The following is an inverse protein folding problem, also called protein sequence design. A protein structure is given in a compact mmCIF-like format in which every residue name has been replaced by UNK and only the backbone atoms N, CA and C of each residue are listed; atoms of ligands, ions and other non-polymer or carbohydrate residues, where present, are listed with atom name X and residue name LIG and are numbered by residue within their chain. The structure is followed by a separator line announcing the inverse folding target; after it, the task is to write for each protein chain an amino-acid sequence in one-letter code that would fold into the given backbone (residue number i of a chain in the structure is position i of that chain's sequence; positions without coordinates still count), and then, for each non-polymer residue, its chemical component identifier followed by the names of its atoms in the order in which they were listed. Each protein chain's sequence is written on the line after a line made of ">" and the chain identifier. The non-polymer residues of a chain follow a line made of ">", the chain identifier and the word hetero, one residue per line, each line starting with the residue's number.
data_IF_608090048321
#
_entry.id   IF_608090048321
#
_cell.length_a   1.000
_cell.length_b   1.000
_cell.length_c   1.000
_cell.angle_alpha   90.00
_cell.angle_beta   90.00
_cell.angle_gamma   90.00
#
_symmetry.space_group_name_H-M   'P 1'
#
loop_
_entity.id
_entity.type
_entity.pdbx_description
1 polymer ?
#
# COMPACT_ATOMS: atom_id res chain seq x y z
N UNK A 1 -41.37 31.82 -22.73
CA UNK A 1 -41.22 30.93 -21.94
C UNK A 1 -40.34 29.79 -22.78
N UNK A 2 -39.67 29.04 -21.80
CA UNK A 2 -38.21 27.83 -22.13
C UNK A 2 -38.56 26.89 -21.86
N UNK A 3 -38.30 25.93 -22.33
CA UNK A 3 -38.81 24.74 -22.55
C UNK A 3 -37.79 23.85 -21.09
N UNK A 4 -36.91 24.73 -20.56
CA UNK A 4 -35.91 23.53 -19.64
C UNK A 4 -34.60 23.38 -20.30
N UNK A 5 -33.50 22.86 -19.82
CA UNK A 5 -32.61 22.26 -20.13
C UNK A 5 -32.47 20.84 -20.37
N UNK A 6 -33.70 20.00 -19.66
CA UNK A 6 -33.55 18.76 -19.53
C UNK A 6 -34.64 18.51 -21.20
N UNK A 7 -34.74 19.26 -22.02
CA UNK A 7 -35.35 18.46 -23.08
C UNK A 7 -34.41 18.25 -24.19
N UNK A 8 -34.68 17.09 -25.25
CA UNK A 8 -33.90 17.09 -26.03
C UNK A 8 -33.69 17.58 -27.40
N UNK A 9 -34.84 19.05 -27.05
CA UNK A 9 -34.34 20.37 -27.59
C UNK A 9 -34.64 21.40 -26.89
N UNK A 10 -34.26 22.16 -26.36
CA UNK A 10 -34.00 23.46 -25.96
C UNK A 10 -34.60 24.53 -26.49
N UNK A 11 -35.94 25.32 -26.33
CA UNK A 11 -36.78 25.69 -26.92
C UNK A 11 -36.90 27.13 -26.22
N UNK A 12 -37.14 28.60 -26.74
CA UNK A 12 -37.42 29.38 -25.88
C UNK A 12 -38.45 30.62 -27.46
N UNK A 13 -39.70 30.23 -26.80
CA UNK A 13 -40.89 31.14 -27.29
C UNK A 13 -41.50 32.54 -26.10
N UNK A 14 -41.56 33.36 -27.26
CA UNK A 14 -41.72 35.25 -26.71
C UNK A 14 -43.26 34.71 -27.80
N UNK A 15 -44.41 35.31 -26.82
CA UNK A 15 -46.12 35.38 -27.51
C UNK A 15 -46.27 37.04 -27.52
N UNK A 16 -45.54 37.94 -26.89
CA UNK A 16 -45.16 39.29 -27.24
C UNK A 16 -43.96 39.74 -27.70
N UNK A 17 -44.26 41.12 -28.41
CA UNK A 17 -42.51 41.62 -28.30
C UNK A 17 -41.76 41.70 -27.88
N UNK A 18 -40.55 41.77 -27.88
CA UNK A 18 -39.36 41.42 -26.90
C UNK A 18 -38.66 43.31 -27.04
N UNK A 19 -38.70 44.02 -26.05
CA UNK A 19 -38.16 45.02 -25.96
C UNK A 19 -37.14 45.31 -25.90
N UNK A 20 -35.66 44.30 -25.70
CA UNK A 20 -34.63 44.40 -24.86
C UNK A 20 -33.75 43.10 -25.54
N UNK A 21 -32.51 43.49 -25.80
CA UNK A 21 -31.69 42.13 -26.57
C UNK A 21 -31.86 40.95 -25.95
N UNK A 22 -32.31 39.67 -27.00
CA UNK A 22 -32.54 38.16 -26.45
C UNK A 22 -30.59 37.78 -26.67
N UNK A 23 -30.09 37.50 -25.31
CA UNK A 23 -28.88 36.94 -25.66
C UNK A 23 -29.16 35.28 -25.17
N UNK A 24 -28.44 34.72 -26.32
CA UNK A 24 -28.75 33.37 -26.09
C UNK A 24 -27.01 32.71 -26.04
N UNK A 25 -26.51 31.88 -24.59
CA UNK A 25 -25.41 31.42 -24.39
C UNK A 25 -25.44 30.05 -24.43
N UNK A 26 -25.16 29.10 -25.35
CA UNK A 26 -24.93 28.13 -25.23
C UNK A 26 -23.60 27.29 -24.90
N UNK A 27 -23.92 26.47 -23.71
CA UNK A 27 -22.91 25.99 -22.69
C UNK A 27 -22.48 24.32 -23.60
N UNK A 28 -21.38 24.13 -24.42
CA UNK A 28 -21.22 22.71 -25.10
C UNK A 28 -20.42 21.96 -24.29
N UNK A 29 -20.94 20.70 -23.77
CA UNK A 29 -19.41 19.96 -22.96
C UNK A 29 -19.30 18.85 -23.17
N UNK A 30 -18.14 18.39 -23.70
CA UNK A 30 -17.62 16.87 -24.32
C UNK A 30 -17.23 17.21 -25.97
N UNK A 31 -16.91 16.06 -26.43
CA UNK A 31 -16.86 16.35 -27.85
C UNK A 31 -17.50 15.75 -28.85
N UNK A 32 -18.75 16.87 -28.79
CA UNK A 32 -20.03 17.12 -29.61
C UNK A 32 -19.41 18.36 -30.46
N UNK A 33 -19.81 18.05 -31.89
CA UNK A 33 -20.07 18.74 -32.91
C UNK A 33 -20.88 19.99 -32.43
N UNK A 34 -20.49 21.15 -32.93
CA UNK A 34 -21.02 22.69 -33.28
C UNK A 34 -22.75 22.69 -33.28
N UNK A 35 -23.34 22.76 -31.91
CA UNK A 35 -24.63 22.73 -31.71
C UNK A 35 -25.66 23.26 -32.99
N UNK A 36 -26.43 22.65 -33.52
CA UNK A 36 -27.31 22.78 -34.52
C UNK A 36 -28.75 23.80 -33.74
N UNK A 37 -28.26 25.04 -33.77
CA UNK A 37 -29.39 25.92 -33.16
C UNK A 37 -29.86 27.03 -34.52
N UNK A 38 -31.35 26.76 -34.26
CA UNK A 38 -32.17 27.25 -35.24
C UNK A 38 -33.32 28.34 -34.66
N UNK A 39 -33.30 29.46 -35.14
CA UNK A 39 -34.54 30.61 -34.53
C UNK A 39 -35.29 31.13 -35.24
N UNK A 40 -36.73 31.92 -34.95
CA UNK A 40 -37.89 31.99 -35.99
C UNK A 40 -38.38 33.60 -35.35
N UNK A 41 -38.31 34.76 -35.77
CA UNK A 41 -39.14 35.45 -35.34
C UNK A 41 -40.24 36.24 -36.26
N UNK A 42 -41.33 37.04 -35.63
CA UNK A 42 -42.03 37.74 -36.55
C UNK A 42 -42.56 39.39 -36.32
N UNK A 43 -42.23 40.00 -37.25
CA UNK A 43 -41.82 41.73 -36.95
C UNK A 43 -43.48 42.28 -37.39
N UNK A 44 -43.86 43.30 -36.38
CA UNK A 44 -45.21 43.90 -36.90
C UNK A 44 -44.86 44.95 -38.11
N UNK A 45 -45.70 45.33 -39.13
CA UNK A 45 -45.36 46.33 -40.17
C UNK A 45 -46.53 46.96 -40.05
N UNK A 46 -46.40 47.62 -38.94
CA UNK A 46 -47.50 48.49 -38.94
C UNK A 46 -46.85 50.26 -39.75
N UNK A 47 -47.65 49.60 -40.74
CA UNK A 47 -47.91 51.70 -41.41
C UNK A 47 -48.62 51.44 -42.79
N UNK A 48 -50.18 50.89 -42.81
CA UNK A 48 -51.22 51.01 -44.08
C UNK A 48 -50.52 52.09 -44.99
N UNK A 49 -50.82 51.89 -46.10
CA UNK A 49 -50.97 52.97 -47.55
C UNK A 49 -51.14 52.14 -48.40
N UNK A 50 -52.44 52.01 -48.66
CA UNK A 50 -53.19 51.57 -49.58
C UNK A 50 -53.29 52.63 -51.04
N UNK A 51 -52.53 52.12 -52.03
CA UNK A 51 -52.78 53.28 -53.42
C UNK A 51 -54.17 53.90 -53.64
N UNK A 52 -54.33 55.28 -53.43
CA UNK A 52 -55.02 55.75 -54.66
C UNK A 52 -54.60 56.97 -55.61
N UNK A 53 -54.56 57.20 -56.16
CA UNK A 53 -53.67 57.70 -57.72
C UNK A 53 -53.64 59.75 -57.15
N UNK A 54 -52.51 60.37 -56.75
CA UNK A 54 -52.33 61.50 -57.40
C UNK A 54 -50.94 61.87 -56.81
N UNK A 55 -49.97 62.49 -57.32
CA UNK A 55 -49.24 63.25 -56.82
C UNK A 55 -47.36 62.87 -56.07
N UNK A 56 -46.41 63.44 -56.66
CA UNK A 56 -45.36 63.50 -56.60
C UNK A 56 -44.41 61.97 -55.31
N UNK A 57 -43.54 61.59 -55.98
CA UNK A 57 -42.45 60.61 -55.20
C UNK A 57 -42.38 59.99 -53.84
N UNK A 58 -42.66 58.52 -54.51
CA UNK A 58 -42.74 57.82 -53.53
C UNK A 58 -41.48 56.65 -53.89
N UNK A 59 -40.67 56.33 -53.64
CA UNK A 59 -39.49 55.03 -54.18
C UNK A 59 -39.99 53.90 -53.25
N UNK A 60 -40.77 53.12 -54.29
CA UNK A 60 -40.28 51.36 -54.49
C UNK A 60 -39.45 50.81 -53.61
N UNK A 61 -39.16 50.51 -52.09
CA UNK A 61 -38.40 50.45 -51.26
C UNK A 61 -37.15 48.75 -52.12
N UNK A 62 -36.60 49.77 -52.29
CA UNK A 62 -35.31 48.39 -52.97
C UNK A 62 -34.88 47.17 -52.43
N UNK A 63 -35.43 45.93 -53.43
CA UNK A 63 -35.06 44.83 -52.33
C UNK A 63 -33.61 44.50 -52.64
N UNK A 64 -32.87 43.96 -51.86
CA UNK A 64 -31.43 43.25 -52.38
C UNK A 64 -30.70 42.36 -51.70
N UNK A 65 -30.13 41.70 -52.13
CA UNK A 65 -29.27 40.63 -51.12
C UNK A 65 -28.24 41.39 -50.57
N UNK A 66 -28.06 41.05 -49.39
CA UNK A 66 -26.64 41.93 -48.29
C UNK A 66 -25.90 40.59 -48.11
N UNK A 67 -24.78 40.98 -48.03
CA UNK A 67 -23.45 39.52 -47.72
C UNK A 67 -23.98 40.19 -45.81
N UNK A 68 -24.19 39.04 -45.26
CA UNK A 68 -24.07 39.17 -43.25
C UNK A 68 -22.66 38.44 -42.77
N UNK A 69 -22.87 37.46 -42.91
CA UNK A 69 -21.62 36.67 -42.17
C UNK A 69 -21.09 36.06 -43.57
N UNK A 70 -19.72 35.06 -42.75
CA UNK A 70 -18.99 33.50 -43.75
C UNK A 70 -18.65 32.87 -42.71
N UNK A 71 -18.72 32.19 -43.51
CA UNK A 71 -18.24 30.29 -43.22
C UNK A 71 -17.31 30.00 -44.13
N UNK A 72 -16.15 29.82 -43.23
CA UNK A 72 -14.57 28.98 -43.78
C UNK A 72 -15.07 27.74 -44.08
N UNK A 73 -14.65 27.64 -45.40
CA UNK A 73 -14.81 26.37 -46.20
C UNK A 73 -13.45 25.23 -45.45
N UNK A 74 -12.40 25.60 -45.20
CA UNK A 74 -11.12 25.17 -44.48
C UNK A 74 -11.08 25.41 -42.92
N UNK A 75 -10.82 24.51 -41.96
CA UNK A 75 -10.56 25.19 -40.66
C UNK A 75 -8.88 25.81 -40.93
N UNK A 76 -8.04 25.65 -41.88
CA UNK A 76 -6.42 26.51 -42.01
C UNK A 76 -6.74 26.93 -43.70
N UNK A 77 -6.64 28.38 -44.28
CA UNK A 77 -6.61 28.91 -45.62
C UNK A 77 -7.41 28.18 -46.55
N UNK A 78 -8.80 28.34 -45.48
CA UNK A 78 -10.04 27.93 -46.61
C UNK A 78 -10.17 29.52 -47.41
N UNK A 79 -11.10 29.50 -47.96
CA UNK A 79 -11.75 30.56 -48.67
C UNK A 79 -13.55 30.96 -48.24
N UNK A 80 -13.86 31.76 -48.08
CA UNK A 80 -14.67 32.42 -46.78
C UNK A 80 -16.19 32.45 -48.19
N UNK A 81 -17.32 31.44 -47.23
CA UNK A 81 -18.50 30.95 -48.31
C UNK A 81 -19.72 32.10 -47.46
N UNK A 82 -19.56 33.19 -48.59
CA UNK A 82 -20.88 34.46 -48.18
C UNK A 82 -22.63 33.67 -47.33
N UNK A 83 -23.15 34.21 -46.62
CA UNK A 83 -24.21 34.17 -46.07
C UNK A 83 -24.64 35.32 -46.03
N UNK A 84 -25.86 34.51 -47.13
CA UNK A 84 -26.71 36.19 -47.61
C UNK A 84 -27.98 36.28 -46.89
N UNK A 85 -28.07 37.76 -46.58
CA UNK A 85 -29.78 38.20 -46.02
C UNK A 85 -30.40 38.80 -47.24
N UNK A 86 -31.80 38.89 -47.17
CA UNK A 86 -32.36 39.73 -47.75
C UNK A 86 -32.76 41.28 -47.30
N UNK A 87 -32.69 42.13 -47.83
CA UNK A 87 -32.94 43.68 -47.42
C UNK A 87 -33.67 44.26 -48.02
N UNK A 88 -34.82 45.03 -47.68
CA UNK A 88 -35.92 46.01 -47.88
C UNK A 88 -35.26 47.49 -47.08
N UNK A 89 -34.70 48.64 -47.76
CA UNK A 89 -34.70 49.86 -47.01
C UNK A 89 -33.43 49.27 -46.08
N UNK A 90 -32.75 48.69 -45.80
CA UNK A 90 -31.75 48.25 -44.64
C UNK A 90 -32.42 47.44 -43.31
N UNK A 91 -33.67 47.14 -43.68
CA UNK A 91 -34.27 46.23 -42.90
C UNK A 91 -34.02 44.68 -43.38
N UNK A 92 -33.85 43.58 -42.44
CA UNK A 92 -33.76 42.25 -42.61
C UNK A 92 -35.18 41.83 -42.78
N UNK A 93 -35.49 40.94 -43.91
CA UNK A 93 -37.11 40.81 -44.45
C UNK A 93 -36.66 39.01 -44.96
N UNK A 94 -37.68 38.20 -45.55
CA UNK A 94 -37.89 37.59 -45.89
C UNK A 94 -36.91 36.72 -47.20
N UNK A 95 -36.03 35.71 -47.47
CA UNK A 95 -35.60 35.71 -48.40
C UNK A 95 -36.21 35.45 -49.89
N UNK A 96 -37.33 35.18 -49.58
CA UNK A 96 -38.51 34.93 -50.89
C UNK A 96 -38.62 36.11 -51.64
N UNK A 97 -38.61 37.48 -51.33
CA UNK A 97 -38.97 38.59 -51.91
C UNK A 97 -37.37 39.07 -52.62
N UNK A 98 -36.63 38.38 -52.34
CA UNK A 98 -35.18 38.63 -53.20
C UNK A 98 -35.15 37.40 -54.15
N UNK A 99 -35.55 36.19 -54.12
CA UNK A 99 -35.38 34.79 -54.85
C UNK A 99 -34.97 35.22 -56.51
N UNK A 100 -35.89 36.02 -57.13
CA UNK A 100 -35.25 36.10 -58.19
C UNK A 100 -34.21 36.87 -58.62
N UNK A 101 -33.56 37.99 -57.48
CA UNK A 101 -32.57 38.52 -57.62
C UNK A 101 -31.15 37.71 -57.47
N UNK A 102 -30.43 38.24 -58.37
CA UNK A 102 -29.03 37.73 -58.42
C UNK A 102 -28.43 38.08 -56.86
N UNK A 103 -27.34 36.82 -56.39
CA UNK A 103 -26.81 37.19 -54.75
C UNK A 103 -25.75 37.97 -55.71
N UNK A 104 -24.96 39.44 -54.88
CA UNK A 104 -23.70 39.39 -55.39
C UNK A 104 -22.68 39.01 -54.85
N UNK A 105 -21.68 39.30 -55.59
CA UNK A 105 -20.73 37.99 -56.09
C UNK A 105 -19.73 38.54 -55.31
N UNK A 106 -18.86 37.60 -53.83
CA UNK A 106 -18.06 37.84 -53.36
C UNK A 106 -16.96 37.67 -53.64
N UNK A 107 -16.07 38.96 -53.65
CA UNK A 107 -14.89 38.61 -54.33
C UNK A 107 -13.68 37.62 -53.12
N UNK A 108 -12.92 36.35 -53.95
CA UNK A 108 -12.53 35.70 -53.33
C UNK A 108 -11.61 36.14 -51.73
N UNK A 109 -12.53 35.76 -51.02
CA UNK A 109 -11.95 36.25 -49.17
C UNK A 109 -11.38 34.91 -48.57
N UNK A 110 -9.65 35.19 -48.55
CA UNK A 110 -9.16 34.18 -47.86
C UNK A 110 -9.67 33.74 -46.28
N UNK A 111 -9.95 32.84 -45.35
CA UNK A 111 -10.37 32.80 -44.06
C UNK A 111 -9.54 31.83 -43.27
N UNK A 112 -9.04 31.91 -41.85
CA UNK A 112 -8.07 30.88 -41.41
C UNK A 112 -6.50 30.93 -41.42
N UNK A 113 -5.98 32.31 -41.76
CA UNK A 113 -4.52 32.73 -42.16
C UNK A 113 -3.46 32.50 -41.31
N UNK A 114 -4.19 32.38 -39.85
CA UNK A 114 -3.78 32.25 -38.38
C UNK A 114 -2.76 30.71 -38.34
N UNK A 115 -2.97 30.02 -39.22
CA UNK A 115 -2.53 28.66 -39.07
C UNK A 115 -1.28 28.02 -40.12
N UNK A 116 -0.93 26.72 -39.68
CA UNK A 116 -0.04 25.90 -40.43
C UNK A 116 -0.11 24.55 -40.34
N UNK A 117 0.16 24.26 -41.32
CA UNK A 117 0.08 22.26 -41.10
C UNK A 117 1.16 21.41 -41.48
N UNK A 118 2.14 21.20 -40.70
CA UNK A 118 3.70 20.39 -41.02
C UNK A 118 3.60 19.50 -40.28
N UNK A 119 4.46 18.46 -40.93
CA UNK A 119 4.64 17.04 -40.34
C UNK A 119 6.02 17.43 -39.03
N UNK A 120 5.65 17.09 -37.96
CA UNK A 120 6.68 17.15 -36.58
C UNK A 120 6.53 15.43 -35.87
N UNK A 121 8.04 15.44 -35.71
CA UNK A 121 8.51 14.03 -35.04
C UNK A 121 7.68 13.66 -33.72
N UNK A 122 7.06 12.51 -33.61
CA UNK A 122 6.27 11.97 -32.65
C UNK A 122 7.08 11.65 -32.11
N UNK A 123 7.61 10.06 -32.65
CA UNK A 123 8.84 9.32 -31.72
C UNK A 123 9.65 8.56 -32.92
N UNK A 124 10.82 8.57 -32.30
CA UNK A 124 11.94 7.51 -32.98
C UNK A 124 12.32 6.33 -32.44
N UNK A 125 12.21 5.07 -32.86
CA UNK A 125 12.69 3.82 -32.75
C UNK A 125 14.37 3.98 -32.34
N UNK A 126 14.79 2.70 -31.27
CA UNK A 126 16.04 2.34 -30.96
C UNK A 126 16.68 2.18 -32.88
N UNK A 127 17.90 1.74 -32.46
CA UNK A 127 18.66 1.70 -33.88
C UNK A 127 18.43 -0.13 -33.98
N UNK A 128 17.59 -0.25 -35.13
CA UNK A 128 17.25 -1.78 -35.90
C UNK A 128 18.54 -2.33 -36.72
N UNK A 129 19.08 -3.47 -36.10
CA UNK A 129 20.04 -3.92 -36.79
C UNK A 129 20.22 -5.14 -37.02
N UNK A 130 20.58 -5.90 -38.43
CA UNK A 130 20.49 -7.28 -39.20
C UNK A 130 21.42 -8.29 -37.83
N UNK A 131 22.71 -7.42 -37.47
CA UNK A 131 23.18 -8.15 -36.35
C UNK A 131 23.97 -7.27 -35.42
N UNK A 132 24.78 -8.01 -34.59
CA UNK A 132 24.81 -7.81 -33.37
C UNK A 132 25.36 -6.26 -33.02
N UNK A 133 26.04 -5.43 -33.98
CA UNK A 133 26.81 -4.05 -34.40
C UNK A 133 26.78 -3.78 -35.86
N UNK A 134 27.20 -2.42 -36.40
CA UNK A 134 27.35 -2.33 -37.51
C UNK A 134 26.23 -0.66 -37.95
N UNK A 135 26.10 -1.40 -39.17
CA UNK A 135 24.95 -0.28 -40.05
C UNK A 135 23.24 -0.55 -40.08
N UNK A 136 22.26 0.02 -39.17
CA UNK A 136 20.80 -0.35 -39.42
C UNK A 136 19.94 1.07 -39.48
N UNK A 137 18.99 1.10 -38.85
CA UNK A 137 17.98 2.70 -39.16
C UNK A 137 16.97 2.68 -37.64
N UNK A 138 16.74 4.30 -37.61
CA UNK A 138 16.01 3.81 -36.86
C UNK A 138 14.31 4.44 -37.39
N UNK A 139 13.61 3.58 -36.97
CA UNK A 139 11.98 4.17 -38.23
C UNK A 139 11.81 5.72 -37.20
N UNK A 140 11.61 6.80 -38.00
CA UNK A 140 11.24 7.62 -37.72
C UNK A 140 9.50 7.97 -37.75
N UNK A 141 8.05 8.27 -36.45
CA UNK A 141 7.20 8.53 -36.80
C UNK A 141 6.60 10.03 -36.53
N UNK A 142 6.40 10.20 -37.82
CA UNK A 142 5.76 12.00 -38.08
C UNK A 142 4.72 11.72 -38.12
N UNK A 143 3.51 12.65 -37.40
CA UNK A 143 2.43 13.00 -37.39
C UNK A 143 2.03 14.33 -38.17
N UNK A 144 1.13 14.80 -38.46
CA UNK A 144 0.22 15.98 -38.86
C UNK A 144 0.06 16.59 -37.79
N UNK A 145 0.51 17.91 -37.83
CA UNK A 145 0.08 19.14 -36.76
C UNK A 145 -0.51 20.20 -37.24
N UNK A 146 -1.63 20.51 -36.76
CA UNK A 146 -2.01 22.12 -37.06
C UNK A 146 -1.35 23.09 -35.78
N UNK A 147 -0.31 23.99 -35.87
CA UNK A 147 -0.18 25.09 -35.17
C UNK A 147 -0.85 26.42 -35.71
N UNK A 148 -1.19 26.84 -34.04
CA UNK A 148 -1.72 28.36 -34.49
C UNK A 148 -0.52 29.28 -33.98
N UNK A 149 -0.95 30.62 -34.49
CA UNK A 149 0.25 31.68 -34.26
C UNK A 149 0.68 31.73 -32.79
N UNK A 150 -0.31 31.44 -31.90
CA UNK A 150 -0.43 31.62 -30.61
C UNK A 150 0.33 30.10 -29.52
N UNK A 151 0.94 29.91 -30.63
CA UNK A 151 1.90 28.52 -30.32
C UNK A 151 1.01 26.92 -29.80
N UNK A 152 -0.55 27.54 -29.68
CA UNK A 152 -0.91 26.04 -29.90
C UNK A 152 -0.89 24.65 -31.02
N UNK A 153 -0.72 23.75 -30.58
CA UNK A 153 -0.66 22.78 -31.62
C UNK A 153 -1.66 21.38 -31.33
N UNK A 154 -1.90 21.29 -32.82
CA UNK A 154 -3.33 19.81 -32.20
C UNK A 154 -2.21 19.16 -33.20
N UNK A 155 -2.17 17.51 -32.82
CA UNK A 155 -2.37 16.32 -33.95
C UNK A 155 -3.69 16.53 -34.85
N UNK A 156 -3.22 16.43 -35.90
CA UNK A 156 -4.41 16.08 -36.60
C UNK A 156 -4.05 14.83 -37.83
N UNK A 157 -5.32 14.47 -38.27
CA UNK A 157 -4.83 13.34 -39.17
C UNK A 157 -4.24 13.80 -40.60
N UNK A 158 -2.96 12.53 -41.05
CA UNK A 158 -2.12 12.59 -42.03
C UNK A 158 -2.85 13.68 -42.97
N UNK A 159 -4.01 13.47 -43.84
CA UNK A 159 -4.57 14.01 -44.76
C UNK A 159 -4.28 15.82 -45.15
N UNK A 160 -4.41 16.10 -43.87
CA UNK A 160 -4.37 17.61 -43.32
C UNK A 160 -2.60 18.07 -44.00
N UNK A 161 -1.74 17.03 -44.01
CA UNK A 161 -0.50 18.08 -44.38
C UNK A 161 -0.08 16.79 -46.14
N UNK A 162 -0.58 16.84 -46.76
CA UNK A 162 -0.93 16.04 -47.61
C UNK A 162 -0.51 17.35 -49.05
N UNK A 163 -0.13 18.28 -48.57
CA UNK A 163 0.70 19.49 -49.47
C UNK A 163 1.89 19.75 -49.11
N UNK A 164 2.44 18.95 -47.97
CA UNK A 164 3.68 18.92 -47.23
C UNK A 164 4.51 17.20 -47.81
N UNK A 165 5.75 17.63 -48.48
CA UNK A 165 6.08 16.10 -48.56
C UNK A 165 6.60 15.95 -47.20
N UNK A 166 6.00 14.13 -46.80
CA UNK A 166 6.33 13.62 -45.85
C UNK A 166 7.57 13.38 -45.23
N UNK A 167 8.50 13.63 -44.31
CA UNK A 167 9.73 13.72 -44.37
C UNK A 167 10.23 11.83 -43.83
N UNK A 168 11.36 11.68 -44.69
CA UNK A 168 11.39 9.88 -44.78
C UNK A 168 11.54 9.16 -42.75
N UNK A 169 10.55 8.31 -43.21
CA UNK A 169 10.44 7.31 -42.02
C UNK A 169 11.42 6.49 -41.29
N UNK A 170 12.92 6.85 -42.38
CA UNK A 170 14.05 6.15 -41.78
C UNK A 170 15.18 6.87 -41.64
N UNK A 171 16.09 6.80 -40.39
CA UNK A 171 17.41 7.58 -40.74
C UNK A 171 18.43 6.24 -40.20
N UNK A 172 19.50 6.59 -41.23
CA UNK A 172 20.42 5.78 -40.99
C UNK A 172 21.48 5.81 -39.84
N UNK A 173 21.87 4.34 -38.80
CA UNK A 173 22.20 4.68 -37.75
C UNK A 173 23.76 3.28 -37.70
N UNK A 174 24.84 4.01 -37.03
CA UNK A 174 26.04 3.15 -37.06
C UNK A 174 25.85 2.78 -36.09
N UNK A 175 25.89 1.74 -34.89
CA UNK A 175 26.26 0.98 -33.81
C UNK A 175 27.40 0.90 -34.07
N UNK A 176 28.48 1.58 -33.24
CA UNK A 176 30.36 0.91 -33.59
C UNK A 176 30.22 -0.69 -33.27
N UNK A 177 30.65 -1.51 -34.43
CA UNK A 177 31.43 -2.99 -33.98
C UNK A 177 32.63 -3.05 -32.37
N UNK A 178 32.90 -1.79 -32.58
CA UNK A 178 34.46 -1.72 -31.80
C UNK A 178 34.04 -1.15 -30.41
N UNK A 179 32.31 -1.12 -29.97
CA UNK A 179 32.17 -0.54 -28.94
C UNK A 179 32.01 -1.07 -27.59
N UNK A 180 32.68 -0.98 -26.71
CA UNK A 180 32.22 -2.18 -25.33
C UNK A 180 30.78 -2.43 -25.49
N UNK A 181 29.81 -3.36 -24.61
CA UNK A 181 29.07 -3.49 -24.14
C UNK A 181 28.91 -4.29 -22.82
N UNK A 182 27.57 -4.27 -22.22
CA UNK A 182 27.42 -4.78 -21.41
C UNK A 182 26.99 -6.15 -21.76
N UNK A 183 27.21 -6.94 -20.46
CA UNK A 183 26.84 -8.46 -20.02
C UNK A 183 26.46 -8.77 -19.22
N UNK A 184 25.00 -9.37 -19.03
CA UNK A 184 24.05 -9.36 -17.81
C UNK A 184 25.03 -10.94 -17.37
N UNK A 185 24.85 -11.00 -15.99
CA UNK A 185 24.97 -12.79 -15.81
C UNK A 185 23.50 -12.86 -15.20
N UNK A 186 23.18 -14.27 -14.89
CA UNK A 186 21.90 -14.60 -14.32
C UNK A 186 21.30 -13.53 -13.51
N UNK A 187 19.83 -13.60 -13.14
CA UNK A 187 19.16 -13.19 -12.13
C UNK A 187 19.42 -13.57 -11.01
N UNK A 188 19.66 -13.50 -9.72
CA UNK A 188 20.14 -13.76 -8.27
C UNK A 188 18.37 -14.30 -8.25
N UNK A 189 18.49 -14.87 -6.62
CA UNK A 189 17.53 -15.17 -6.16
C UNK A 189 16.44 -14.16 -6.05
N UNK A 190 15.00 -14.24 -5.35
CA UNK A 190 14.65 -13.29 -4.74
C UNK A 190 14.70 -12.78 -3.29
N UNK A 191 14.98 -11.69 -3.05
CA UNK A 191 15.35 -11.77 -1.84
C UNK A 191 14.13 -11.70 -0.77
N UNK A 192 13.12 -11.90 -1.27
CA UNK A 192 11.96 -12.07 -0.30
C UNK A 192 11.21 -13.27 -1.11
N UNK A 193 10.59 -14.37 -0.10
CA UNK A 193 10.06 -15.61 -0.21
C UNK A 193 8.36 -15.33 -0.97
N UNK A 194 8.11 -14.09 -0.02
CA UNK A 194 6.90 -13.64 -0.36
C UNK A 194 6.25 -12.19 -0.65
N UNK A 195 5.80 -11.74 -1.22
CA UNK A 195 5.33 -10.33 -0.94
C UNK A 195 6.40 -9.76 -2.01
N UNK A 196 6.38 -8.09 -1.99
CA UNK A 196 7.07 -7.23 -3.23
C UNK A 196 8.65 -8.02 -3.05
N UNK A 197 8.97 -8.70 -3.53
CA UNK A 197 10.70 -8.47 -3.28
C UNK A 197 11.37 -8.39 -4.70
N UNK A 198 13.16 -8.42 -4.54
CA UNK A 198 13.75 -7.77 -5.34
C UNK A 198 14.91 -8.80 -5.99
N UNK A 199 15.08 -8.89 -7.39
CA UNK A 199 15.48 -9.90 -7.57
C UNK A 199 16.66 -9.30 -8.03
N UNK A 200 18.18 -9.31 -7.90
CA UNK A 200 19.48 -8.63 -8.45
C UNK A 200 20.50 -9.02 -9.45
N UNK A 201 20.79 -8.52 -10.52
CA UNK A 201 22.07 -9.36 -11.36
C UNK A 201 23.01 -7.93 -11.59
N UNK A 202 24.26 -8.69 -12.10
CA UNK A 202 25.21 -7.71 -12.60
C UNK A 202 25.63 -7.49 -13.56
N UNK A 203 25.66 -6.60 -14.55
CA UNK A 203 26.46 -6.03 -15.41
C UNK A 203 28.19 -5.83 -15.48
N UNK A 204 28.53 -6.55 -16.74
CA UNK A 204 29.96 -6.47 -16.86
C UNK A 204 29.75 -5.53 -18.01
N UNK A 205 31.05 -5.07 -18.13
CA UNK A 205 31.59 -4.41 -19.23
C UNK A 205 32.33 -5.34 -19.92
N UNK A 206 32.41 -5.39 -21.42
CA UNK A 206 33.27 -6.38 -21.95
C UNK A 206 32.91 -5.43 -23.81
N UNK A 207 34.63 -5.60 -24.29
CA UNK A 207 35.16 -5.53 -25.56
C UNK A 207 36.01 -6.96 -26.38
N UNK A 208 35.69 -6.72 -27.25
CA UNK A 208 36.69 -7.87 -27.90
C UNK A 208 37.03 -9.17 -26.79
N UNK A 209 36.15 -9.82 -26.85
CA UNK A 209 36.07 -10.91 -25.89
C UNK A 209 37.01 -10.48 -24.27
N UNK A 210 37.19 -9.55 -23.78
CA UNK A 210 37.70 -9.11 -22.77
C UNK A 210 36.83 -8.50 -21.72
N UNK A 211 37.01 -8.59 -20.40
CA UNK A 211 36.13 -7.43 -19.38
C UNK A 211 37.09 -6.22 -19.68
N UNK A 212 36.36 -4.90 -19.80
CA UNK A 212 37.12 -3.53 -19.59
C UNK A 212 36.36 -2.70 -18.68
N UNK A 213 36.80 -1.94 -18.43
CA UNK A 213 36.43 -1.03 -17.30
C UNK A 213 34.92 -0.31 -17.59
N UNK A 214 34.01 -0.30 -16.98
CA UNK A 214 33.02 -0.22 -16.63
C UNK A 214 32.76 1.67 -17.73
N UNK A 215 33.60 1.94 -17.19
CA UNK A 215 33.56 4.15 -17.77
C UNK A 215 33.50 4.01 -19.23
N UNK A 216 33.81 2.97 -20.20
CA UNK A 216 33.20 2.45 -21.34
C UNK A 216 31.77 2.08 -21.88
N UNK A 217 31.09 1.72 -21.22
CA UNK A 217 29.92 1.29 -21.19
C UNK A 217 29.26 2.50 -20.53
N UNK A 218 29.58 3.75 -20.23
CA UNK A 218 28.59 4.20 -19.49
C UNK A 218 27.42 5.35 -19.67
N UNK A 219 27.64 5.20 -21.17
CA UNK A 219 26.75 5.85 -21.71
C UNK A 219 25.57 5.24 -23.08
N UNK A 220 25.67 3.81 -22.80
CA UNK A 220 24.84 3.22 -23.48
C UNK A 220 23.84 2.78 -22.49
N UNK A 221 22.83 3.93 -22.89
CA UNK A 221 21.49 3.41 -22.40
C UNK A 221 21.02 1.80 -22.23
N UNK A 222 20.35 1.73 -21.47
CA UNK A 222 20.00 0.30 -21.42
C UNK A 222 19.08 -0.32 -22.34
N UNK A 223 19.55 -0.05 -23.68
CA UNK A 223 18.76 -0.59 -24.72
C UNK A 223 18.91 -1.90 -24.73
N UNK A 224 17.48 -2.56 -25.15
CA UNK A 224 17.12 -3.86 -25.24
C UNK A 224 16.69 -4.29 -23.82
N UNK A 225 16.15 -3.85 -23.22
CA UNK A 225 15.10 -4.81 -22.34
C UNK A 225 13.68 -5.36 -22.82
N UNK A 226 13.62 -6.38 -23.42
CA UNK A 226 12.76 -7.14 -23.71
C UNK A 226 11.30 -7.27 -22.97
N UNK A 227 9.95 -6.23 -23.77
CA UNK A 227 8.51 -6.52 -23.41
C UNK A 227 8.07 -6.00 -22.04
N UNK A 228 9.05 -6.45 -20.95
CA UNK A 228 8.41 -6.57 -19.44
C UNK A 228 8.69 -6.31 -18.37
N UNK A 229 10.31 -4.86 -18.61
CA UNK A 229 10.82 -4.39 -17.95
C UNK A 229 11.12 -3.04 -16.99
N UNK A 230 9.54 -2.81 -17.31
CA UNK A 230 9.11 -2.22 -16.77
C UNK A 230 9.68 -1.38 -14.91
N UNK A 231 10.88 -0.72 -14.50
CA UNK A 231 10.77 -0.44 -13.11
C UNK A 231 12.26 -1.00 -12.60
N UNK A 232 13.03 -0.88 -13.38
CA UNK A 232 14.57 -1.69 -13.43
C UNK A 232 15.55 -0.38 -12.57
N UNK A 233 15.51 -0.62 -11.43
CA UNK A 233 16.39 0.50 -10.48
C UNK A 233 17.74 0.14 -11.01
N UNK A 234 18.95 0.91 -11.59
CA UNK A 234 20.22 0.93 -11.64
C UNK A 234 20.75 1.53 -10.77
N UNK A 235 21.59 0.56 -9.99
CA UNK A 235 22.55 1.32 -8.52
C UNK A 235 23.86 0.88 -9.26
N UNK A 236 24.36 1.99 -9.13
CA UNK A 236 25.77 2.56 -9.67
C UNK A 236 26.68 2.41 -8.51
N UNK A 237 27.00 1.28 -7.88
CA UNK A 237 27.97 1.70 -6.92
C UNK A 237 29.61 1.12 -7.35
N UNK A 238 30.84 2.30 -7.57
CA UNK A 238 31.49 2.41 -7.96
C UNK A 238 31.74 1.31 -9.51
N UNK A 239 32.84 0.58 -9.16
CA UNK A 239 32.66 -0.24 -10.42
C UNK A 239 31.83 -1.38 -11.38
N UNK A 240 30.82 -1.29 -10.34
CA UNK A 240 30.10 -2.71 -10.99
C UNK A 240 28.09 -2.02 -11.25
N UNK A 241 28.01 -2.09 -12.08
CA UNK A 241 26.52 -1.91 -12.73
C UNK A 241 25.68 -3.24 -11.79
N UNK A 242 24.68 -2.81 -10.68
CA UNK A 242 23.81 -3.76 -10.69
C UNK A 242 22.47 -3.08 -11.09
N UNK A 243 21.70 -4.66 -11.66
CA UNK A 243 20.29 -4.14 -11.89
C UNK A 243 19.40 -4.70 -10.78
N UNK A 244 18.27 -4.16 -10.38
CA UNK A 244 16.95 -4.87 -9.63
C UNK A 244 15.77 -4.90 -10.18
N UNK A 245 15.39 -5.93 -10.39
CA UNK A 245 14.19 -5.77 -10.82
C UNK A 245 12.51 -6.61 -9.61
N UNK A 246 11.57 -6.64 -9.88
CA UNK A 246 10.75 -6.94 -8.55
C UNK A 246 10.82 -8.83 -8.85
N UNK A 247 10.38 -9.13 -7.85
CA UNK A 247 10.23 -10.48 -8.03
C UNK A 247 8.98 -10.84 -7.14
N UNK A 248 8.45 -11.68 -6.88
CA UNK A 248 7.44 -12.66 -5.92
C UNK A 248 6.11 -11.44 -5.67
N UNK A 249 4.94 -11.58 -6.94
CA UNK A 249 3.63 -10.91 -6.41
C UNK A 249 3.30 -11.67 -5.56
N UNK A 250 3.04 -12.55 -4.96
CA UNK A 250 2.04 -13.45 -4.28
C UNK A 250 2.07 -13.03 -2.55
N UNK A 251 0.80 -13.23 -2.07
CA UNK A 251 0.58 -12.95 -0.68
C UNK A 251 1.53 -12.87 -0.23
N UNK A 252 1.86 -12.46 1.41
CA UNK A 252 2.42 -13.31 2.36
C UNK A 252 2.01 -14.14 3.61
N UNK A 253 2.05 -15.07 4.60
CA UNK A 253 1.17 -15.43 5.26
C UNK A 253 1.27 -14.81 6.58
N UNK A 254 0.46 -14.94 7.63
CA UNK A 254 -0.02 -14.22 8.98
C UNK A 254 -0.07 -15.39 9.92
N UNK A 255 0.52 -14.72 10.95
CA UNK A 255 1.07 -15.29 11.92
C UNK A 255 -0.51 -15.95 12.75
N UNK A 256 -1.04 -17.10 13.02
CA UNK A 256 -2.36 -17.61 13.71
C UNK A 256 -1.82 -18.15 15.28
N UNK A 257 -2.50 -17.33 16.21
CA UNK A 257 -2.49 -18.64 17.54
C UNK A 257 -3.56 -19.30 17.45
N UNK A 258 -3.39 -20.59 17.92
CA UNK A 258 -3.60 -21.72 18.25
C UNK A 258 -4.81 -21.50 19.02
N UNK A 259 -5.40 -22.59 20.03
CA UNK A 259 -5.28 -22.32 20.94
C UNK A 259 -4.77 -22.09 22.41
N UNK A 260 -5.38 -21.57 23.28
CA UNK A 260 -4.14 -21.34 24.68
C UNK A 260 -4.54 -22.63 25.50
N UNK A 261 -3.49 -22.30 26.33
CA UNK A 261 -3.29 -23.98 27.42
C UNK A 261 -4.16 -23.61 28.58
N UNK A 262 -4.72 -24.38 29.25
CA UNK A 262 -4.96 -24.32 30.61
C UNK A 262 -3.70 -23.48 31.52
N UNK A 263 -4.25 -22.49 32.45
CA UNK A 263 -3.29 -21.82 32.87
C UNK A 263 -2.36 -22.78 34.00
N UNK A 264 -1.20 -21.92 33.91
CA UNK A 264 -0.04 -23.34 34.47
C UNK A 264 -0.47 -23.11 36.26
N UNK A 265 -1.10 -22.54 36.66
CA UNK A 265 -1.53 -23.15 37.80
C UNK A 265 -2.95 -23.63 38.09
N UNK A 266 -3.39 -23.86 38.80
CA UNK A 266 -5.12 -24.19 38.81
C UNK A 266 -5.89 -23.48 40.28
N UNK A 267 -5.06 -22.36 40.60
CA UNK A 267 -5.62 -21.52 41.12
C UNK A 267 -4.20 -20.23 41.54
N UNK A 268 -4.81 -19.49 41.90
CA UNK A 268 -4.31 -18.06 42.16
C UNK A 268 -3.74 -17.33 40.85
N UNK A 269 -2.86 -16.57 40.42
CA UNK A 269 -1.34 -16.04 39.48
C UNK A 269 -1.23 -16.81 38.95
N UNK A 270 -0.69 -16.93 37.37
CA UNK A 270 -0.59 -17.78 36.36
C UNK A 270 0.04 -17.58 35.42
N UNK A 271 0.22 -18.38 34.12
CA UNK A 271 0.30 -17.68 33.01
C UNK A 271 -0.34 -18.70 31.55
N UNK A 272 -0.75 -18.70 30.90
CA UNK A 272 -1.42 -19.29 29.93
C UNK A 272 -0.54 -19.27 28.41
N UNK A 273 -0.35 -20.33 27.70
CA UNK A 273 0.82 -20.66 26.63
C UNK A 273 0.15 -20.79 25.28
N UNK A 274 0.32 -19.96 24.10
CA UNK A 274 -0.75 -20.84 23.04
C UNK A 274 0.59 -21.17 22.28
N UNK A 275 0.22 -21.87 21.52
CA UNK A 275 0.74 -22.32 19.67
C UNK A 275 0.72 -21.67 18.61
N UNK A 276 1.62 -21.10 17.56
CA UNK A 276 1.09 -20.40 16.75
C UNK A 276 1.71 -21.25 15.37
N UNK A 277 1.09 -20.77 13.72
CA UNK A 277 1.54 -21.29 13.14
C UNK A 277 1.37 -20.11 12.05
N UNK A 278 2.68 -19.79 10.77
CA UNK A 278 2.36 -19.21 9.66
C UNK A 278 0.73 -19.32 8.73
N UNK A 279 0.22 -19.11 7.96
CA UNK A 279 -0.70 -19.24 7.55
C UNK A 279 -1.71 -18.52 6.33
N UNK A 280 -1.63 -18.91 5.18
CA UNK A 280 -2.19 -18.31 4.35
C UNK A 280 -3.16 -19.53 3.11
N UNK A 281 -4.11 -18.76 3.25
CA UNK A 281 -5.22 -19.49 2.46
C UNK A 281 -5.58 -20.68 3.04
N UNK A 282 -5.77 -20.43 4.83
CA UNK A 282 -6.27 -21.99 5.39
C UNK A 282 -5.07 -23.04 5.22
N UNK A 283 -4.09 -22.29 4.67
CA UNK A 283 -3.09 -23.89 4.87
C UNK A 283 -1.87 -23.21 5.25
N UNK A 284 -1.22 -24.19 6.26
CA UNK A 284 0.27 -23.77 7.34
C UNK A 284 1.45 -23.98 6.23
N UNK A 285 1.97 -23.11 6.16
CA UNK A 285 3.06 -22.74 5.50
C UNK A 285 4.38 -22.60 6.62
N UNK A 286 5.49 -22.62 6.49
CA UNK A 286 6.83 -22.73 6.39
C UNK A 286 7.03 -21.00 7.01
N UNK A 287 7.06 -20.76 8.66
CA UNK A 287 7.75 -19.57 9.38
C UNK A 287 8.25 -18.68 8.21
N UNK A 288 8.73 -18.89 6.91
CA UNK A 288 9.48 -17.62 6.46
C UNK A 288 8.59 -16.77 5.25
N UNK A 289 7.43 -17.75 5.26
CA UNK A 289 6.78 -16.62 4.59
C UNK A 289 5.61 -15.49 5.48
N UNK A 290 5.69 -16.07 6.76
CA UNK A 290 5.21 -14.34 8.06
C UNK A 290 6.58 -13.70 8.26
N UNK A 291 7.72 -14.13 7.90
CA UNK A 291 8.28 -12.87 8.40
C UNK A 291 8.47 -11.48 8.42
N UNK A 292 7.72 -11.05 8.06
CA UNK A 292 7.25 -9.25 7.20
C UNK A 292 6.04 -9.35 8.59
N UNK A 293 5.05 -10.55 8.92
CA UNK A 293 3.96 -10.47 9.60
C UNK A 293 4.48 -10.27 10.95
N UNK A 294 4.13 -9.22 11.87
CA UNK A 294 4.70 -9.14 13.56
C UNK A 294 4.34 -10.17 14.37
N UNK A 295 5.19 -10.66 14.95
CA UNK A 295 5.57 -12.21 15.89
C UNK A 295 4.19 -11.91 16.49
N UNK A 296 3.09 -13.24 17.23
CA UNK A 296 2.03 -13.15 18.07
C UNK A 296 2.50 -12.89 19.25
N UNK A 297 1.57 -12.81 20.11
CA UNK A 297 2.21 -12.40 21.62
C UNK A 297 1.64 -13.92 22.02
N UNK A 298 2.30 -14.74 22.49
CA UNK A 298 2.15 -15.78 22.73
C UNK A 298 1.96 -16.75 24.18
N UNK A 299 1.89 -15.87 25.18
CA UNK A 299 2.03 -15.51 26.67
C UNK A 299 1.23 -14.56 27.23
N UNK A 300 0.40 -15.41 28.32
CA UNK A 300 -0.75 -14.23 28.67
C UNK A 300 -1.24 -14.41 30.53
N UNK A 301 -1.41 -13.62 31.08
CA UNK A 301 -1.29 -13.53 32.50
C UNK A 301 -3.17 -14.56 32.76
N UNK A 302 -2.81 -15.26 33.64
CA UNK A 302 -4.38 -15.75 34.21
C UNK A 302 -4.77 -15.34 35.57
N UNK A 303 -6.14 -15.23 35.85
CA UNK A 303 -5.96 -14.88 36.84
C UNK A 303 -7.09 -15.79 37.72
N UNK A 304 -6.71 -17.35 38.24
CA UNK A 304 -7.61 -18.02 38.97
C UNK A 304 -8.11 -17.66 40.16
N UNK A 305 -9.20 -17.89 41.02
CA UNK A 305 -9.43 -18.40 42.16
C UNK A 305 -8.24 -18.54 43.38
N UNK A 306 -8.18 -17.86 44.27
CA UNK A 306 -6.76 -17.68 45.08
C UNK A 306 -6.93 -19.18 45.94
N UNK A 307 -5.73 -20.07 45.89
CA UNK A 307 -5.35 -21.30 46.64
C UNK A 307 -5.90 -21.38 47.68
N UNK A 308 -6.69 -22.38 48.19
CA UNK A 308 -6.98 -22.32 49.68
C UNK A 308 -6.06 -24.18 50.21
N UNK A 309 -6.04 -23.62 51.66
CA UNK A 309 -5.48 -24.91 52.21
C UNK A 309 -5.58 -24.69 53.39
N UNK A 310 -5.79 -25.97 54.55
CA UNK A 310 -5.79 -26.32 55.81
C UNK A 310 -5.05 -25.65 56.80
N UNK A 311 -5.23 -24.43 57.56
CA UNK A 311 -4.95 -23.55 58.76
C UNK A 311 -5.13 -24.47 60.00
N UNK A 312 -3.66 -24.53 60.85
CA UNK A 312 -3.43 -25.26 62.12
C UNK A 312 -3.49 -24.33 63.12
N UNK A 313 -4.77 -24.35 63.55
CA UNK A 313 -4.17 -23.26 65.15
C UNK A 313 -3.61 -23.72 65.90
N UNK A 314 -2.82 -22.97 66.66
CA UNK A 314 -2.22 -22.95 67.94
C UNK A 314 -2.74 -23.80 68.91
N UNK A 315 -2.31 -24.78 69.45
CA UNK A 315 -2.35 -25.90 70.68
C UNK A 315 -1.56 -25.39 71.74
N UNK A 316 -1.83 -25.34 73.46
CA UNK A 316 -0.90 -25.82 74.48
C UNK A 316 -1.23 -26.98 75.19
N UNK A 317 -0.16 -27.85 75.67
CA UNK A 317 -0.47 -28.94 76.35
C UNK A 317 0.24 -28.32 77.66
N UNK A 318 -1.11 -28.92 78.53
CA UNK A 318 -1.19 -28.64 80.18
C UNK A 318 -0.64 -29.74 80.73
N UNK A 319 -0.35 -30.85 79.84
CA UNK A 319 -0.31 -32.13 80.39
C UNK A 319 0.73 -32.69 79.12
N UNK A 320 1.85 -33.58 79.85
CA UNK A 320 1.87 -34.79 79.13
C UNK A 320 1.50 -35.84 78.91
N UNK A 321 1.66 -36.85 77.54
CA UNK A 321 0.84 -37.98 77.20
C UNK A 321 -1.11 -37.92 77.17
N UNK A 322 -1.32 -36.47 76.77
CA UNK A 322 -2.58 -36.67 76.77
C UNK A 322 -3.10 -35.85 75.18
N UNK A 323 -3.81 -36.24 74.29
CA UNK A 323 -4.43 -35.71 73.71
C UNK A 323 -4.93 -34.58 73.66
N UNK A 324 -4.50 -33.30 72.84
CA UNK A 324 -5.13 -31.87 73.22
C UNK A 324 -5.96 -31.77 71.40
N UNK A 325 -7.06 -30.97 71.21
CA UNK A 325 -7.75 -30.46 69.66
C UNK A 325 -6.76 -29.14 69.93
N UNK A 326 -6.78 -29.17 68.48
CA UNK A 326 -6.01 -27.71 67.67
C UNK A 326 -7.53 -27.96 66.93
N UNK A 327 -7.24 -25.85 66.67
CA UNK A 327 -8.25 -25.63 65.66
C UNK A 327 -7.94 -25.96 64.32
N UNK A 328 -9.23 -26.36 63.63
CA UNK A 328 -8.46 -27.05 62.00
C UNK A 328 -9.32 -26.36 60.81
N UNK A 329 -8.65 -25.07 60.05
CA UNK A 329 -10.21 -24.16 59.42
C UNK A 329 -9.18 -24.09 57.83
N UNK A 330 -10.34 -24.11 57.38
CA UNK A 330 -9.63 -23.80 55.74
C UNK A 330 -9.18 -22.26 55.60
N UNK A 331 -8.59 -21.71 54.99
CA UNK A 331 -7.89 -20.44 55.17
C UNK A 331 -7.40 -20.11 53.44
N UNK A 332 -6.97 -18.85 52.81
CA UNK A 332 -6.44 -18.50 52.16
C UNK A 332 -4.69 -18.68 52.05
N UNK A 333 -4.24 -19.03 50.58
CA UNK A 333 -3.05 -19.82 51.03
C UNK A 333 -2.09 -18.12 51.00
N UNK A 334 -0.83 -17.71 51.13
CA UNK A 334 -0.28 -16.69 51.83
C UNK A 334 -1.10 -15.70 52.93
N UNK A 335 -2.13 -15.68 52.76
CA UNK A 335 -3.04 -14.22 53.46
C UNK A 335 -3.42 -14.84 55.36
N UNK A 336 -3.59 -16.25 55.41
CA UNK A 336 -4.16 -16.71 56.38
C UNK A 336 -5.41 -16.52 56.55
N UNK A 337 -6.34 -15.74 55.62
CA UNK A 337 -7.58 -15.33 55.80
C UNK A 337 -8.42 -16.43 56.20
N UNK A 338 -9.39 -16.86 57.35
CA UNK A 338 -10.15 -18.07 57.43
C UNK A 338 -11.51 -17.94 56.50
N UNK A 339 -11.60 -19.08 55.79
CA UNK A 339 -12.55 -19.27 54.40
C UNK A 339 -14.03 -20.35 55.48
N UNK A 340 -15.15 -20.50 54.11
CA UNK A 340 -15.50 -21.55 54.67
C UNK A 340 -14.80 -23.39 54.33
N UNK A 341 -14.93 -23.56 54.99
CA UNK A 341 -14.50 -25.42 54.88
C UNK A 341 -14.61 -26.21 53.35
N UNK A 342 -15.76 -25.84 52.72
CA UNK A 342 -16.01 -26.35 51.46
C UNK A 342 -15.18 -25.72 50.32
N UNK A 343 -14.27 -24.99 50.64
CA UNK A 343 -12.86 -24.25 49.73
C UNK A 343 -11.93 -25.54 49.88
N UNK A 344 -11.62 -26.04 50.36
CA UNK A 344 -10.86 -27.20 50.95
C UNK A 344 -10.78 -28.41 51.05
N UNK A 345 -12.06 -28.72 50.33
CA UNK A 345 -12.82 -29.93 50.35
C UNK A 345 -11.53 -31.01 49.47
N UNK A 346 -11.02 -30.13 48.21
CA UNK A 346 -10.13 -30.98 47.42
C UNK A 346 -8.83 -31.75 47.83
N UNK A 347 -8.80 -31.42 49.03
CA UNK A 347 -7.75 -31.69 50.08
C UNK A 347 -7.72 -32.43 51.27
N UNK A 348 -7.07 -33.19 51.62
CA UNK A 348 -7.33 -34.34 52.62
C UNK A 348 -6.95 -33.33 54.01
N UNK A 349 -8.50 -33.48 54.55
CA UNK A 349 -8.79 -32.70 56.32
C UNK A 349 -7.84 -33.30 57.11
N UNK A 350 -6.92 -32.50 57.81
CA UNK A 350 -5.50 -32.80 58.83
C UNK A 350 -6.49 -33.43 60.18
N UNK A 351 -5.85 -34.25 60.88
CA UNK A 351 -6.37 -34.15 62.56
C UNK A 351 -6.42 -32.79 62.75
N UNK A 352 -7.18 -32.76 63.84
CA UNK A 352 -7.43 -32.18 65.50
C UNK A 352 -7.19 -32.85 66.08
N UNK A 353 -6.61 -33.80 66.84
CA UNK A 353 -6.06 -34.53 67.60
C UNK A 353 -4.18 -34.26 67.47
N UNK A 354 -3.80 -33.77 68.30
CA UNK A 354 -2.28 -33.44 68.84
C UNK A 354 -1.93 -34.07 69.87
N UNK A 355 -0.88 -34.89 70.11
CA UNK A 355 -0.48 -35.70 71.32
C UNK A 355 0.52 -34.85 71.93
N UNK A 356 0.44 -34.44 73.48
CA UNK A 356 1.27 -33.90 74.01
C UNK A 356 2.40 -34.70 74.48
N UNK A 357 3.53 -35.05 74.05
CA UNK A 357 4.56 -36.12 74.49
C UNK A 357 4.17 -36.29 75.72
N UNK A 358 5.38 -37.96 75.91
CA UNK A 358 5.21 -38.47 76.59
C UNK A 358 5.78 -37.98 77.87
N UNK A 359 5.59 -37.77 79.09
CA UNK A 359 6.00 -37.11 80.46
C UNK A 359 7.51 -37.65 80.85
N UNK A 360 8.53 -36.60 80.55
CA UNK A 360 9.79 -37.11 80.73
C UNK A 360 10.16 -37.62 82.11
N UNK A 361 10.64 -38.29 82.87
CA UNK A 361 10.41 -38.38 84.31
C UNK A 361 11.90 -37.61 84.86
N UNK A 362 11.65 -36.44 85.87
CA UNK A 362 12.50 -35.90 86.91
C UNK A 362 13.03 -37.06 86.93
N UNK A 363 14.59 -37.28 87.08
CA UNK A 363 15.84 -37.73 87.04
C UNK A 363 16.48 -38.31 86.66
N UNK A 364 17.65 -37.41 86.24
CA UNK A 364 19.05 -37.88 86.01
C UNK A 364 19.81 -36.41 85.82
N UNK A 365 20.54 -35.83 87.14
CA UNK A 365 21.54 -35.19 87.17
C UNK A 365 22.25 -36.21 87.42
N UNK A 366 23.77 -35.80 87.01
CA UNK A 366 24.75 -36.91 87.21
C UNK A 366 25.09 -37.16 85.95
N UNK A 367 25.94 -36.61 84.87
CA UNK A 367 27.28 -36.48 85.03
C UNK A 367 27.79 -35.01 84.97
N UNK A 368 28.81 -34.15 85.30
CA UNK A 368 29.35 -33.03 84.94
C UNK A 368 29.68 -32.21 84.45
N UNK A 369 29.06 -31.09 84.43
CA UNK A 369 30.08 -29.64 84.05
C UNK A 369 31.51 -29.86 83.21
N UNK A 370 31.68 -28.93 82.24
CA UNK A 370 32.41 -28.16 81.77
C UNK A 370 31.97 -27.41 80.91
N UNK A 371 31.25 -26.33 81.57
CA UNK A 371 31.58 -25.01 81.17
C UNK A 371 32.89 -24.22 80.31
N UNK A 372 32.55 -23.93 79.12
CA UNK A 372 33.72 -23.02 78.75
C UNK A 372 32.52 -22.27 78.08
N UNK A 373 32.26 -21.18 78.43
CA UNK A 373 31.30 -20.03 77.88
C UNK A 373 31.77 -19.59 76.57
N UNK A 374 30.74 -19.64 75.61
CA UNK A 374 29.60 -18.63 75.08
C UNK A 374 30.58 -17.42 74.10
N UNK A 375 30.27 -17.17 72.77
CA UNK A 375 30.10 -15.85 72.38
C UNK A 375 28.96 -15.60 70.77
N UNK A 376 28.01 -15.81 70.82
CA UNK A 376 27.90 -15.26 69.43
C UNK A 376 26.38 -16.04 68.66
N UNK A 377 24.94 -15.43 69.29
CA UNK A 377 24.24 -15.56 68.19
C UNK A 377 24.17 -15.86 66.99
N UNK A 378 23.23 -16.54 66.07
CA UNK A 378 22.51 -16.71 65.18
C UNK A 378 21.67 -17.25 64.83
N UNK A 379 20.15 -17.42 64.58
CA UNK A 379 19.40 -18.12 63.93
C UNK A 379 19.68 -18.24 62.32
N UNK A 380 19.91 -19.57 62.32
CA UNK A 380 19.79 -20.43 60.53
C UNK A 380 18.50 -21.16 60.98
N UNK A 381 17.17 -20.82 60.22
CA UNK A 381 16.62 -21.71 59.72
C UNK A 381 17.30 -22.59 58.32
N UNK A 382 17.24 -23.98 58.70
CA UNK A 382 17.24 -24.45 57.61
C UNK A 382 16.52 -24.61 56.54
N UNK A 383 16.70 -24.03 55.47
CA UNK A 383 15.82 -23.72 54.37
C UNK A 383 16.17 -25.34 53.66
N UNK A 384 15.34 -26.02 53.94
CA UNK A 384 15.17 -27.36 52.58
C UNK A 384 15.44 -27.11 51.42
N UNK A 385 16.78 -27.10 50.81
CA UNK A 385 16.77 -26.79 49.57
C UNK A 385 16.30 -27.62 48.76
N UNK A 386 15.07 -27.56 48.00
CA UNK A 386 13.91 -28.65 47.36
C UNK A 386 15.23 -28.29 45.81
N UNK A 387 15.81 -28.96 45.48
CA UNK A 387 16.27 -29.20 44.26
C UNK A 387 15.10 -29.31 42.89
N UNK A 388 15.01 -28.61 42.38
CA UNK A 388 14.31 -28.28 41.04
C UNK A 388 14.36 -29.60 40.20
N UNK A 389 12.92 -30.35 39.93
CA UNK A 389 12.64 -31.24 39.12
C UNK A 389 11.84 -30.93 37.85
N UNK A 390 12.31 -31.29 36.73
CA UNK A 390 11.99 -31.05 35.04
C UNK A 390 11.36 -31.91 34.58
N UNK A 391 10.22 -32.54 34.77
CA UNK A 391 9.75 -34.02 34.65
C UNK A 391 10.83 -35.52 34.95
N UNK A 392 11.55 -36.15 34.16
CA UNK A 392 12.33 -37.04 34.38
C UNK A 392 13.61 -36.56 35.03
N UNK A 393 13.98 -34.82 34.83
CA UNK A 393 15.46 -34.65 34.90
C UNK A 393 15.55 -33.80 36.15
N UNK A 394 16.86 -33.92 36.95
CA UNK A 394 17.02 -33.33 38.92
C UNK A 394 18.36 -32.53 38.12
N UNK A 395 17.66 -31.53 38.52
CA UNK A 395 19.37 -30.49 38.95
C UNK A 395 19.94 -30.62 39.74
N UNK A 396 21.32 -31.14 39.91
CA UNK A 396 22.42 -31.02 41.22
C UNK A 396 22.61 -29.62 41.83
N UNK A 397 23.00 -29.41 43.19
CA UNK A 397 23.40 -28.29 43.67
C UNK A 397 24.63 -28.03 42.68
N UNK A 398 24.36 -26.34 42.90
CA UNK A 398 25.57 -25.30 42.09
C UNK A 398 26.88 -25.60 42.59
N UNK A 399 27.63 -25.68 41.48
CA UNK A 399 29.28 -26.03 41.85
C UNK A 399 29.97 -24.49 42.13
N UNK A 400 31.01 -24.61 42.61
CA UNK A 400 31.56 -23.24 43.15
C UNK A 400 31.93 -22.32 42.02
N UNK A 401 31.32 -20.89 42.82
CA UNK A 401 31.40 -19.91 42.19
C UNK A 401 32.40 -19.30 41.55
N UNK A 402 32.73 -19.28 39.65
CA UNK A 402 33.92 -18.90 39.10
C UNK A 402 33.61 -17.24 39.06
N UNK A 403 34.86 -16.14 39.17
CA UNK A 403 35.15 -14.93 38.70
C UNK A 403 35.16 -14.96 36.95
N UNK A 404 34.22 -13.80 37.01
CA UNK A 404 33.99 -13.98 34.49
C UNK A 404 34.21 -12.35 34.99
N UNK A 405 35.24 -11.57 35.44
CA UNK A 405 35.36 -10.54 35.45
C UNK A 405 35.03 -9.28 36.33
N UNK A 406 35.16 -8.25 37.10
CA UNK A 406 35.63 -7.15 38.06
C UNK A 406 34.09 -6.95 38.99
N UNK A 407 33.34 -7.70 38.57
CA UNK A 407 32.18 -7.70 40.32
C UNK A 407 31.40 -8.89 39.48
N UNK A 408 31.46 -9.71 38.85
CA UNK A 408 30.14 -10.84 38.53
C UNK A 408 31.08 -12.21 38.46
N UNK A 409 30.12 -12.76 39.62
CA UNK A 409 30.87 -14.24 39.94
C UNK A 409 29.58 -14.93 39.06
N UNK A 410 29.83 -16.32 38.53
CA UNK A 410 29.00 -17.35 37.81
C UNK A 410 29.10 -18.88 38.25
N UNK A 411 27.84 -19.17 39.15
CA UNK A 411 27.89 -20.49 39.28
C UNK A 411 26.91 -21.65 38.07
N UNK A 412 27.58 -22.65 38.19
CA UNK A 412 26.83 -23.16 37.29
C UNK A 412 26.34 -24.74 37.72
N UNK A 413 25.07 -25.18 37.54
CA UNK A 413 24.62 -26.76 38.12
C UNK A 413 23.96 -27.67 37.21
N UNK A 414 25.07 -28.75 37.25
CA UNK A 414 24.26 -30.06 36.51
C UNK A 414 23.00 -30.46 36.31
N UNK A 415 22.28 -31.11 35.19
CA UNK A 415 21.43 -31.90 35.46
C UNK A 415 21.22 -33.33 35.45
N UNK A 416 20.92 -34.21 35.57
CA UNK A 416 21.10 -35.68 35.57
C UNK A 416 19.70 -36.35 35.38
N UNK A 417 19.47 -37.53 34.74
CA UNK A 417 18.36 -37.82 34.69
C UNK A 417 17.99 -38.28 36.15
N UNK A 418 16.68 -38.72 36.53
CA UNK A 418 16.60 -39.43 37.24
C UNK A 418 15.90 -40.57 37.26
N UNK A 419 15.44 -41.65 36.36
CA UNK A 419 14.95 -42.90 35.98
C UNK A 419 16.05 -43.46 35.09
N UNK A 420 15.94 -44.71 34.56
CA UNK A 420 16.67 -45.27 33.79
C UNK A 420 16.60 -45.16 32.67
N UNK A 421 15.47 -43.97 32.00
CA UNK A 421 15.16 -43.93 30.88
C UNK A 421 14.50 -42.73 30.69
N UNK A 422 15.49 -41.54 30.35
CA UNK A 422 14.99 -40.02 29.84
C UNK A 422 15.55 -39.67 28.46
N UNK A 423 14.28 -39.51 27.98
CA UNK A 423 14.67 -38.56 26.93
C UNK A 423 15.78 -37.44 26.35
N UNK A 424 16.73 -37.77 25.53
CA UNK A 424 17.39 -36.61 25.33
C UNK A 424 17.05 -35.26 24.49
N UNK A 425 15.95 -35.52 23.97
CA UNK A 425 15.06 -34.25 23.20
C UNK A 425 14.56 -33.09 24.42
N UNK A 426 14.47 -33.65 25.49
CA UNK A 426 13.83 -33.13 26.67
C UNK A 426 14.54 -32.26 27.61
N UNK A 427 15.68 -32.61 27.51
CA UNK A 427 16.69 -32.96 28.58
C UNK A 427 17.15 -30.91 28.78
N UNK A 428 17.31 -30.34 29.87
CA UNK A 428 17.42 -28.94 30.51
C UNK A 428 18.27 -28.23 29.92
N UNK A 429 18.67 -27.16 29.58
CA UNK A 429 20.05 -26.70 29.21
C UNK A 429 20.43 -26.33 30.59
N UNK A 430 22.17 -26.18 30.71
CA UNK A 430 22.31 -25.96 32.26
C UNK A 430 22.34 -24.29 32.86
N UNK A 431 21.65 -24.11 33.63
CA UNK A 431 21.16 -23.29 34.63
C UNK A 431 22.55 -22.71 34.83
N UNK A 432 22.91 -20.98 34.70
CA UNK A 432 23.84 -20.76 35.40
C UNK A 432 23.42 -19.40 36.10
N UNK A 433 23.47 -19.22 37.08
CA UNK A 433 23.12 -17.92 37.99
C UNK A 433 24.33 -16.99 38.02
#
# INVERSE_FOLDING_TARGET
>A
EYSGSDSSTERINSSRPIVSDLIVEVLSVGKLTNPNIYYQFVISTNKHGSSSNNGNGGSVGKFSWKINSFDCSSPCYGNAIPKYDCYRDNTIISAHYCTHLNYPVLKVKYCNTHCKHNWKLYSKSECILNTECGKGFKNLNYKCNLNYNNGSNIIVPDEKCSSEPKPEGKEPCVVPCDSPKWKYGAWGECDAICGDGWQTRTGICYFQNQNVEPYYCRNITHGNHDGDDKGILVVTSGKKLTLRRKCNERDCGEWKIDQWSPCSRTCGEGHSRAAYACYLHAQILPPDYCLTSPRPIVERKCDLPPCYQWSLGGYKCERCGVNVTRQVQCAIFNTGTVVDDRKCEGSEKPDNSVSCGDCLPEIAKLVSDDTGAIDGFESSSTQRDTTPVFGDWVALEYGECTNKGDTNYMRTRKVTCSTDHCDPATKPGTSSE
#
